data_IF_924694462931
#
_entry.id   IF_924694462931
#
_cell.length_a   1.000
_cell.length_b   1.000
_cell.length_c   1.000
_cell.angle_alpha   90.00
_cell.angle_beta   90.00
_cell.angle_gamma   90.00
#
_symmetry.space_group_name_H-M   'P 1'
#
loop_
_entity.id
_entity.type
_entity.pdbx_description
1 polymer ?
#
# COMPACT_ATOMS: atom_id res chain seq x y z
N UNK A 1 -39.52 18.69 14.41
CA UNK A 1 -38.70 17.61 15.03
C UNK A 1 -37.78 17.84 13.92
N UNK A 2 -36.51 18.63 14.73
CA UNK A 2 -35.31 18.92 13.65
C UNK A 2 -34.50 17.88 13.43
N UNK A 3 -34.21 18.07 12.08
CA UNK A 3 -32.44 17.04 12.00
C UNK A 3 -31.50 17.10 12.87
N UNK A 4 -30.88 15.59 12.91
CA UNK A 4 -29.80 15.20 13.54
C UNK A 4 -28.71 15.68 12.52
N UNK A 5 -28.39 17.02 13.21
CA UNK A 5 -27.04 17.58 12.15
C UNK A 5 -25.93 16.71 13.10
N UNK A 6 -24.98 16.09 11.61
CA UNK A 6 -23.89 15.95 11.92
C UNK A 6 -23.20 15.63 12.98
N UNK A 7 -22.70 14.51 13.38
CA UNK A 7 -21.27 13.46 13.73
C UNK A 7 -20.99 13.64 12.87
N UNK A 8 -19.85 14.88 12.34
CA UNK A 8 -18.76 14.54 11.86
C UNK A 8 -17.44 13.99 12.70
N UNK A 9 -17.97 12.61 12.69
CA UNK A 9 -16.46 11.79 12.91
C UNK A 9 -15.14 12.60 13.17
N UNK A 10 -14.45 13.21 14.29
CA UNK A 10 -12.90 12.94 14.37
C UNK A 10 -12.42 12.30 13.43
N UNK A 11 -12.29 11.83 11.82
CA UNK A 11 -11.54 10.62 11.11
C UNK A 11 -10.27 11.78 11.73
N UNK A 12 -9.24 11.34 12.05
CA UNK A 12 -8.01 11.93 11.80
C UNK A 12 -7.26 12.22 10.24
N UNK A 13 -6.96 13.54 10.28
CA UNK A 13 -6.84 14.27 8.57
C UNK A 13 -5.81 13.34 8.36
N UNK A 14 -5.90 12.59 7.56
CA UNK A 14 -4.02 11.64 7.27
C UNK A 14 -3.31 12.67 6.44
N UNK A 15 -3.96 13.49 5.62
CA UNK A 15 -3.03 14.31 5.05
C UNK A 15 -2.54 15.29 5.94
N UNK A 16 -3.01 15.61 7.09
CA UNK A 16 -2.18 16.72 8.13
C UNK A 16 -1.27 15.65 8.95
N UNK A 17 -1.48 14.50 9.37
CA UNK A 17 -0.55 13.75 9.59
C UNK A 17 0.70 12.77 8.97
N UNK A 18 0.13 13.49 7.85
CA UNK A 18 1.10 12.49 6.48
C UNK A 18 2.20 14.17 7.07
N UNK A 19 1.51 15.18 6.31
CA UNK A 19 2.51 16.51 6.37
C UNK A 19 3.23 16.51 7.44
N UNK A 20 2.71 16.20 8.89
CA UNK A 20 3.59 16.65 10.34
C UNK A 20 4.70 15.40 9.95
N UNK A 21 5.08 14.33 9.56
CA UNK A 21 5.95 13.53 9.67
C UNK A 21 6.79 13.51 8.35
N UNK A 22 6.37 14.33 7.17
CA UNK A 22 7.09 15.03 6.59
C UNK A 22 8.14 16.30 6.46
N UNK A 23 7.32 17.13 7.49
CA UNK A 23 7.72 18.06 7.98
C UNK A 23 9.17 18.12 8.67
N UNK A 24 8.69 17.11 9.66
CA UNK A 24 10.22 16.27 10.95
C UNK A 24 11.17 16.06 9.68
N UNK A 25 10.65 14.96 9.33
CA UNK A 25 11.43 14.17 8.34
C UNK A 25 12.31 15.37 7.50
N UNK A 26 12.14 15.93 7.31
CA UNK A 26 12.76 17.51 6.22
C UNK A 26 13.63 18.10 7.08
N UNK A 27 12.79 18.69 8.40
CA UNK A 27 13.83 19.60 9.29
C UNK A 27 14.90 18.54 9.75
N UNK A 28 14.87 17.44 10.42
CA UNK A 28 15.99 15.90 10.43
C UNK A 28 16.97 16.13 9.70
N UNK A 29 16.66 16.33 7.94
CA UNK A 29 18.11 15.94 7.14
C UNK A 29 18.46 17.46 6.62
N UNK A 30 18.14 18.36 7.34
CA UNK A 30 18.66 19.55 7.29
C UNK A 30 18.19 20.58 5.96
N UNK A 31 16.28 19.96 5.87
CA UNK A 31 16.50 21.29 4.25
C UNK A 31 15.89 22.37 5.25
N UNK A 32 15.44 23.32 4.25
CA UNK A 32 14.90 24.59 4.78
C UNK A 32 13.23 24.13 4.66
N UNK A 33 12.70 25.07 4.96
CA UNK A 33 11.08 25.48 5.08
C UNK A 33 10.64 25.12 3.49
N UNK A 34 11.17 26.05 2.48
CA UNK A 34 10.49 26.08 1.42
C UNK A 34 10.45 24.51 -0.01
N UNK A 35 11.38 23.54 1.22
CA UNK A 35 11.38 22.25 0.30
C UNK A 35 10.19 21.41 1.35
N UNK A 36 9.81 21.94 2.71
CA UNK A 36 8.66 21.24 2.77
C UNK A 36 7.38 22.08 2.19
N UNK A 37 7.52 23.60 1.80
CA UNK A 37 6.45 24.20 1.35
C UNK A 37 5.93 23.60 0.16
N UNK A 38 7.00 22.69 -0.66
CA UNK A 38 7.32 22.51 -1.71
C UNK A 38 5.96 21.07 -2.05
N UNK A 39 6.58 20.60 -0.92
CA UNK A 39 6.26 18.98 -0.91
C UNK A 39 4.83 18.34 0.02
N UNK A 40 4.57 19.32 0.51
CA UNK A 40 2.58 19.06 1.38
C UNK A 40 1.92 19.24 0.81
N UNK A 41 2.28 19.80 -0.22
CA UNK A 41 0.93 19.53 -1.26
C UNK A 41 1.09 18.81 -2.73
N UNK A 42 0.53 18.33 -3.43
CA UNK A 42 0.95 17.76 -4.73
C UNK A 42 0.83 19.12 -5.81
N UNK A 43 1.85 18.80 -6.72
CA UNK A 43 1.91 19.44 -7.57
C UNK A 43 0.48 19.42 -9.02
N UNK A 44 -0.28 18.97 -8.85
CA UNK A 44 -1.16 18.52 -9.52
C UNK A 44 -1.85 18.00 -8.71
N UNK A 45 -3.36 18.35 -8.91
CA UNK A 45 -4.47 18.10 -8.74
C UNK A 45 -5.76 17.86 -9.60
N UNK A 46 -6.54 16.81 -10.02
CA UNK A 46 -7.24 16.96 -11.09
C UNK A 46 -8.56 16.32 -10.78
N UNK A 47 -9.38 17.22 -10.47
CA UNK A 47 -11.02 16.46 -10.42
C UNK A 47 -11.90 16.64 -11.21
N UNK A 48 -12.49 15.45 -11.67
CA UNK A 48 -13.24 15.44 -13.04
C UNK A 48 -14.69 14.85 -12.61
N UNK A 49 -15.75 15.19 -13.85
CA UNK A 49 -16.89 14.51 -13.83
C UNK A 49 -17.04 13.62 -14.65
N UNK A 50 -17.56 12.38 -14.93
CA UNK A 50 -17.87 11.58 -15.67
C UNK A 50 -19.11 10.73 -15.96
N UNK A 51 -19.60 11.27 -17.08
CA UNK A 51 -21.00 10.92 -17.41
C UNK A 51 -21.24 9.23 -17.61
N UNK A 52 -21.77 8.71 -17.01
CA UNK A 52 -21.71 7.05 -17.21
C UNK A 52 -23.51 6.45 -17.47
N UNK A 53 -23.56 6.37 -18.39
CA UNK A 53 -25.20 5.54 -18.66
C UNK A 53 -24.81 4.18 -18.49
N UNK A 54 -26.12 4.09 -17.15
CA UNK A 54 -26.43 3.16 -16.28
C UNK A 54 -27.34 1.79 -17.49
N UNK A 55 -27.37 0.79 -16.87
CA UNK A 55 -27.78 -0.22 -17.71
C UNK A 55 -29.50 0.00 -17.60
N UNK A 56 -30.02 0.72 -16.13
CA UNK A 56 -31.56 1.22 -16.45
C UNK A 56 -31.56 2.52 -17.77
N UNK A 57 -30.60 2.88 -18.23
CA UNK A 57 -30.53 3.57 -19.66
C UNK A 57 -30.41 5.26 -18.84
N UNK A 58 -30.72 5.78 -17.61
CA UNK A 58 -30.50 7.02 -16.65
C UNK A 58 -29.52 7.18 -16.99
N UNK A 59 -28.50 8.36 -17.28
CA UNK A 59 -27.04 8.72 -16.81
C UNK A 59 -26.57 9.57 -15.83
N UNK A 60 -25.67 8.87 -15.18
CA UNK A 60 -25.35 8.82 -13.59
C UNK A 60 -23.79 9.60 -13.72
N UNK A 61 -23.43 10.86 -13.40
CA UNK A 61 -22.69 11.11 -13.45
C UNK A 61 -21.74 11.55 -11.85
N UNK A 62 -20.48 10.96 -12.27
CA UNK A 62 -19.13 10.04 -11.35
C UNK A 62 -18.59 11.77 -10.76
N UNK A 63 -17.20 11.29 -9.66
CA UNK A 63 -16.69 12.52 -9.24
C UNK A 63 -15.27 11.50 -9.72
N UNK A 64 -14.49 12.04 -10.06
CA UNK A 64 -13.29 11.61 -10.15
C UNK A 64 -11.79 12.23 -9.79
N UNK A 65 -11.13 11.48 -9.40
CA UNK A 65 -9.86 12.37 -8.91
C UNK A 65 -8.74 11.92 -9.29
N UNK A 66 -7.30 12.35 -9.67
CA UNK A 66 -6.04 12.34 -9.85
C UNK A 66 -4.86 13.43 -9.44
N UNK A 67 -4.10 12.81 -8.62
CA UNK A 67 -3.21 13.25 -7.73
C UNK A 67 -1.73 12.86 -8.23
N UNK A 68 -0.78 14.34 -8.55
CA UNK A 68 0.54 13.74 -8.97
C UNK A 68 1.33 14.62 -7.76
N UNK A 69 2.29 14.04 -7.20
CA UNK A 69 2.48 14.89 -5.55
C UNK A 69 3.60 15.52 -6.32
N UNK A 70 4.18 14.70 -6.59
CA UNK A 70 5.90 15.49 -7.57
C UNK A 70 6.48 14.50 -8.77
N UNK A 71 7.07 15.03 -9.86
CA UNK A 71 7.76 14.63 -10.55
C UNK A 71 8.76 14.90 -11.15
N UNK A 72 9.96 15.27 -9.87
CA UNK A 72 11.38 15.82 -9.94
C UNK A 72 12.11 14.45 -10.52
N UNK A 73 12.07 13.17 -9.72
CA UNK A 73 12.97 11.75 -10.24
C UNK A 73 12.26 11.00 -11.52
N UNK A 74 11.23 11.39 -11.88
CA UNK A 74 10.68 10.78 -12.64
C UNK A 74 8.91 10.71 -13.02
N UNK A 75 8.29 10.07 -13.56
CA UNK A 75 6.45 10.17 -13.69
C UNK A 75 6.19 9.61 -12.00
N UNK A 76 4.80 9.99 -12.35
CA UNK A 76 4.09 10.05 -11.21
C UNK A 76 4.02 8.52 -10.86
N UNK A 77 3.54 7.93 -10.01
CA UNK A 77 3.16 6.07 -9.76
C UNK A 77 1.83 6.01 -8.75
N UNK A 78 1.10 5.49 -8.79
CA UNK A 78 0.33 5.01 -8.38
C UNK A 78 -1.34 4.85 -8.53
N UNK A 79 -2.01 4.21 -8.04
CA UNK A 79 -3.27 2.89 -8.04
C UNK A 79 -4.55 4.27 -7.99
N UNK A 80 -5.65 3.82 -8.67
CA UNK A 80 -7.02 3.87 -9.02
C UNK A 80 -8.17 3.29 -7.77
N UNK A 81 -8.20 4.19 -6.94
CA UNK A 81 -9.66 3.34 -6.14
C UNK A 81 -10.62 3.63 -6.41
N UNK A 82 -11.73 2.25 -6.48
CA UNK A 82 -13.29 3.18 -6.73
C UNK A 82 -13.79 2.77 -5.31
N UNK A 83 -14.74 3.60 -4.58
CA UNK A 83 -14.66 3.43 -3.10
C UNK A 83 -16.12 4.61 -2.61
N UNK A 84 -17.02 4.24 -2.49
CA UNK A 84 -17.85 5.42 -2.05
C UNK A 84 -17.21 6.48 -1.21
N UNK A 85 -16.68 6.26 -0.18
CA UNK A 85 -16.04 7.34 0.73
C UNK A 85 -14.94 8.08 0.18
N UNK A 86 -14.48 8.13 -1.02
CA UNK A 86 -13.05 8.39 -1.58
C UNK A 86 -13.49 10.15 -1.24
N UNK A 87 -12.29 10.75 -0.69
CA UNK A 87 -12.09 11.78 -0.37
C UNK A 87 -10.79 12.45 -1.76
N UNK A 88 -10.85 14.07 -1.77
CA UNK A 88 -9.92 14.62 -2.47
C UNK A 88 -7.89 14.77 -1.70
N UNK A 89 -8.84 14.97 0.14
CA UNK A 89 -7.83 14.79 1.00
C UNK A 89 -6.69 13.66 1.12
N UNK A 90 -7.48 12.37 1.00
CA UNK A 90 -7.15 10.55 1.10
C UNK A 90 -6.55 10.75 -0.11
N UNK A 91 -7.07 11.08 -1.32
CA UNK A 91 -6.01 11.02 -2.56
C UNK A 91 -4.38 11.77 -2.31
N UNK A 92 -4.73 13.04 -1.79
CA UNK A 92 -3.83 13.73 -1.68
C UNK A 92 -3.03 12.54 -0.62
N UNK A 93 -3.36 13.05 0.60
CA UNK A 93 -1.90 11.64 1.41
C UNK A 93 -1.68 10.62 0.24
N UNK A 94 -2.49 10.07 0.31
CA UNK A 94 -2.32 8.48 -0.82
C UNK A 94 -1.01 8.86 -1.60
N UNK A 95 -1.11 10.42 -2.49
CA UNK A 95 -0.15 10.40 -3.44
C UNK A 95 1.02 10.60 -2.98
N UNK A 96 1.63 11.19 -1.71
CA UNK A 96 2.34 11.52 -0.95
C UNK A 96 3.27 10.19 -0.63
N UNK A 97 2.25 9.20 0.23
CA UNK A 97 2.35 7.80 0.27
C UNK A 97 3.46 7.15 -0.69
N UNK A 98 2.74 7.80 -1.64
CA UNK A 98 3.53 7.13 -2.91
C UNK A 98 4.87 7.56 -3.32
N UNK A 99 5.09 8.51 -3.26
CA UNK A 99 6.42 9.24 -3.23
C UNK A 99 7.09 8.63 -2.33
N UNK A 100 6.78 8.83 -1.10
CA UNK A 100 7.47 7.97 -0.09
C UNK A 100 8.26 6.90 -0.30
N UNK A 101 7.23 6.05 -0.86
CA UNK A 101 7.42 4.35 -1.42
C UNK A 101 8.12 4.02 -2.41
N UNK A 102 8.03 4.94 -3.06
CA UNK A 102 8.81 5.01 -4.12
C UNK A 102 10.47 5.56 -4.22
N UNK A 103 10.75 6.47 -2.93
CA UNK A 103 11.92 6.58 -3.02
C UNK A 103 12.50 5.73 -1.74
N UNK A 104 11.87 5.14 -1.31
CA UNK A 104 12.34 3.82 -0.38
C UNK A 104 13.03 3.25 -0.82
N UNK A 105 12.39 2.46 -1.80
CA UNK A 105 13.03 1.48 -2.56
C UNK A 105 13.71 1.72 -4.08
N UNK A 106 14.10 3.07 -3.74
CA UNK A 106 14.71 3.52 -5.15
C UNK A 106 14.36 3.27 -6.27
N UNK A 107 13.08 3.80 -6.93
CA UNK A 107 12.17 3.62 -8.00
C UNK A 107 12.66 5.34 -8.72
N UNK A 108 12.60 5.21 -10.10
CA UNK A 108 12.45 6.28 -10.72
C UNK A 108 11.56 6.90 -11.04
N UNK A 109 10.12 7.08 -10.07
CA UNK A 109 8.91 7.34 -10.01
C UNK A 109 9.13 8.55 -8.82
N UNK A 110 8.00 9.56 -9.19
CA UNK A 110 7.03 9.93 -8.14
C UNK A 110 5.92 9.52 -7.78
N UNK A 111 5.53 10.30 -7.28
CA UNK A 111 3.82 9.42 -6.28
C UNK A 111 2.91 10.18 -7.02
N UNK A 112 2.13 9.13 -7.55
CA UNK A 112 0.70 9.61 -7.90
C UNK A 112 -0.74 8.77 -7.35
N UNK A 113 -1.63 9.22 -7.46
CA UNK A 113 -3.31 8.61 -6.78
C UNK A 113 -4.36 8.87 -7.77
N UNK A 114 -5.07 8.11 -7.94
CA UNK A 114 -6.30 8.31 -8.21
C UNK A 114 -7.41 7.60 -7.22
N UNK A 115 -8.88 8.60 -7.41
CA UNK A 115 -9.99 7.83 -6.66
C UNK A 115 -10.92 8.56 -7.69
N UNK A 116 -12.33 7.29 -7.74
CA UNK A 116 -13.29 7.59 -8.29
C UNK A 116 -14.55 7.23 -7.32
N UNK A 117 -15.48 8.61 -6.97
CA UNK A 117 -16.52 8.28 -5.48
C UNK A 117 -17.55 7.26 -6.26
N UNK A 118 -17.67 6.05 -5.68
CA UNK A 118 -18.48 5.10 -6.66
C UNK A 118 -18.40 3.88 -5.95
N UNK A 119 -19.72 3.09 -5.78
CA UNK A 119 -19.89 1.61 -4.82
C UNK A 119 -19.70 0.37 -5.80
N UNK A 120 -18.50 -0.12 -6.48
CA UNK A 120 -18.42 -1.35 -7.29
C UNK A 120 -19.56 -2.30 -7.35
N UNK A 121 -19.69 -2.94 -5.97
CA UNK A 121 -20.96 -3.91 -5.97
C UNK A 121 -21.98 -3.57 -5.89
N UNK A 122 -22.65 -2.17 -6.46
CA UNK A 122 -23.96 -1.78 -6.49
C UNK A 122 -23.73 -1.56 -8.05
N UNK A 123 -22.65 -2.03 -9.24
CA UNK A 123 -22.74 -1.57 -10.38
C UNK A 123 -22.42 -2.82 -11.28
N UNK A 124 -22.85 -2.86 -12.53
CA UNK A 124 -22.44 -4.02 -13.57
C UNK A 124 -21.25 -3.97 -13.84
N UNK A 125 -20.60 -5.27 -14.40
CA UNK A 125 -19.59 -5.13 -15.33
C UNK A 125 -19.13 -4.47 -15.93
N UNK A 126 -20.72 -4.15 -17.15
CA UNK A 126 -20.71 -3.14 -18.12
C UNK A 126 -20.77 -1.66 -17.53
N UNK A 127 -21.50 -1.41 -16.36
CA UNK A 127 -21.67 0.23 -15.76
C UNK A 127 -19.37 0.36 -15.30
N UNK A 128 -19.06 -0.75 -15.27
CA UNK A 128 -18.03 -0.57 -14.43
C UNK A 128 -16.85 -0.40 -15.84
N UNK A 129 -16.95 -0.92 -16.88
CA UNK A 129 -16.21 -0.78 -17.46
C UNK A 129 -16.37 0.50 -18.27
N UNK A 130 -17.72 1.10 -18.49
CA UNK A 130 -17.94 2.64 -19.14
C UNK A 130 -17.50 3.26 -18.01
N UNK A 131 -17.28 3.45 -17.07
CA UNK A 131 -16.78 3.93 -15.65
C UNK A 131 -15.66 4.12 -15.85
N UNK A 132 -14.79 2.71 -16.16
CA UNK A 132 -13.05 2.94 -16.18
C UNK A 132 -12.44 3.40 -17.69
N UNK A 133 -13.66 3.54 -18.65
CA UNK A 133 -13.33 4.29 -19.91
C UNK A 133 -12.87 5.83 -19.79
N UNK A 134 -13.90 6.02 -18.95
CA UNK A 134 -14.74 7.43 -19.19
C UNK A 134 -13.82 8.08 -18.33
N UNK A 135 -13.71 7.50 -17.43
CA UNK A 135 -12.08 7.85 -16.32
C UNK A 135 -10.55 8.18 -17.23
N UNK A 136 -10.52 7.12 -17.66
CA UNK A 136 -9.17 7.52 -18.80
C UNK A 136 -9.57 8.32 -19.68
N UNK A 137 -10.54 8.99 -20.38
CA UNK A 137 -10.94 10.04 -21.33
C UNK A 137 -10.86 11.41 -20.79
N UNK A 138 -11.53 11.40 -19.32
CA UNK A 138 -11.35 12.39 -18.30
C UNK A 138 -10.02 13.16 -17.81
N UNK A 139 -8.55 12.16 -18.07
CA UNK A 139 -7.44 12.52 -17.45
C UNK A 139 -6.76 11.95 -18.20
N UNK A 140 -6.85 11.40 -19.76
CA UNK A 140 -5.63 11.28 -20.61
C UNK A 140 -4.53 12.83 -21.01
N UNK A 141 -4.84 13.77 -20.80
CA UNK A 141 -4.14 14.77 -21.03
C UNK A 141 -3.10 14.93 -20.04
N UNK A 142 -3.33 14.56 -18.72
CA UNK A 142 -2.03 14.53 -17.67
C UNK A 142 -1.17 13.23 -17.49
N UNK A 143 -2.05 11.89 -18.31
CA UNK A 143 -1.44 11.05 -18.02
C UNK A 143 -0.96 9.79 -19.00
N UNK A 144 -0.11 8.82 -18.72
CA UNK A 144 0.71 8.48 -19.99
C UNK A 144 2.00 7.67 -19.71
N UNK A 145 2.77 6.93 -20.38
CA UNK A 145 3.85 6.00 -19.97
C UNK A 145 5.04 6.83 -19.65
N UNK A 146 5.45 7.98 -19.73
CA UNK A 146 6.58 8.89 -19.51
C UNK A 146 5.67 10.33 -18.79
N UNK A 147 4.54 10.06 -18.27
CA UNK A 147 3.70 11.37 -17.67
C UNK A 147 3.25 10.64 -16.05
N UNK A 148 2.39 9.60 -15.91
CA UNK A 148 1.81 9.27 -14.49
C UNK A 148 1.37 8.28 -15.34
N UNK A 149 1.63 6.96 -14.31
CA UNK A 149 1.42 5.59 -14.69
C UNK A 149 0.73 5.29 -13.28
N UNK A 150 -0.81 4.95 -13.65
CA UNK A 150 -2.00 4.50 -12.54
C UNK A 150 -1.70 2.90 -12.55
N UNK A 151 -2.12 2.20 -11.70
CA UNK A 151 -2.41 0.97 -10.75
C UNK A 151 -3.63 0.35 -10.40
N UNK A 152 -3.81 -0.86 -9.86
CA UNK A 152 -5.02 -1.28 -9.20
C UNK A 152 -5.06 -0.42 -7.73
N UNK A 153 -5.73 -0.46 -7.38
CA UNK A 153 -6.19 -0.79 -5.72
C UNK A 153 -7.46 -0.93 -5.46
N UNK A 154 -7.94 -0.23 -4.07
CA UNK A 154 -9.29 -1.02 -3.48
C UNK A 154 -10.89 -0.85 -4.33
N UNK A 155 -11.43 -2.09 -4.06
CA UNK A 155 -12.27 -2.18 -5.62
C UNK A 155 -11.82 -2.35 -7.13
N UNK A 156 -10.55 -1.95 -7.51
CA UNK A 156 -10.20 -1.82 -8.91
C UNK A 156 -9.08 -3.43 -8.82
N UNK A 157 -8.64 -3.89 -10.01
CA UNK A 157 -8.36 -5.39 -10.45
C UNK A 157 -7.72 -5.48 -11.97
N UNK A 158 -7.07 -6.07 -11.89
CA UNK A 158 -6.58 -6.63 -13.47
C UNK A 158 -7.14 -6.83 -15.18
N UNK A 159 -8.44 -6.55 -14.68
CA UNK A 159 -9.49 -6.33 -15.50
C UNK A 159 -10.01 -5.23 -15.33
N UNK A 160 -10.07 -4.10 -14.73
CA UNK A 160 -9.99 -2.56 -14.82
C UNK A 160 -9.12 -1.91 -15.29
N UNK A 161 -7.67 -2.62 -14.91
CA UNK A 161 -6.61 -1.90 -15.55
C UNK A 161 -6.58 -2.62 -17.15
N UNK A 162 -7.15 -3.63 -17.87
CA UNK A 162 -6.84 -3.77 -19.33
C UNK A 162 -8.07 -2.69 -19.66
N UNK A 163 -9.38 -2.41 -19.69
CA UNK A 163 -10.08 -1.75 -19.78
C UNK A 163 -9.43 -0.41 -20.37
N UNK A 164 -8.81 0.06 -18.99
CA UNK A 164 -8.16 1.62 -18.96
C UNK A 164 -7.15 1.49 -20.10
N UNK A 165 -6.57 0.61 -20.31
CA UNK A 165 -5.22 0.18 -21.47
C UNK A 165 -5.95 0.15 -22.49
N UNK A 166 -6.68 -0.48 -23.08
CA UNK A 166 -7.40 -0.63 -24.42
C UNK A 166 -7.91 1.32 -24.41
N UNK A 167 -8.61 1.60 -23.69
CA UNK A 167 -9.39 2.94 -23.93
C UNK A 167 -7.71 4.04 -24.17
N UNK A 168 -6.87 4.10 -23.59
CA UNK A 168 -5.77 5.05 -23.54
C UNK A 168 -5.20 4.70 -25.19
N UNK A 169 -4.86 3.26 -25.40
CA UNK A 169 -4.29 3.09 -26.43
C UNK A 169 -5.06 3.15 -27.69
N UNK A 170 -6.71 3.08 -27.64
CA UNK A 170 -7.64 4.05 -28.64
C UNK A 170 -7.04 5.47 -28.85
N UNK A 171 -6.96 6.22 -27.16
CA UNK A 171 -6.54 7.47 -27.60
C UNK A 171 -5.12 8.03 -28.29
N UNK A 172 -4.15 7.13 -27.93
CA UNK A 172 -3.21 7.18 -28.32
C UNK A 172 -2.69 7.09 -29.69
N UNK A 173 -3.51 6.03 -30.37
CA UNK A 173 -3.79 5.69 -31.71
C UNK A 173 -2.34 4.18 -31.85
N UNK A 174 -1.81 3.81 -30.70
CA UNK A 174 -0.72 3.01 -30.16
C UNK A 174 -0.82 2.03 -29.27
N UNK A 175 -0.75 0.71 -29.74
CA UNK A 175 -0.68 0.09 -27.73
C UNK A 175 0.42 0.45 -27.29
N UNK A 176 -0.52 0.75 -25.89
CA UNK A 176 0.39 1.96 -24.70
C UNK A 176 0.37 1.00 -23.62
N UNK A 177 1.07 -0.15 -23.12
CA UNK A 177 1.11 -1.11 -21.96
C UNK A 177 2.05 0.08 -21.01
N UNK A 178 2.86 0.39 -21.42
CA UNK A 178 3.12 1.16 -20.11
C UNK A 178 2.45 2.25 -19.60
N UNK A 179 1.12 3.05 -20.14
CA UNK A 179 0.39 3.62 -19.66
C UNK A 179 0.04 2.64 -18.05
N UNK A 180 0.04 1.91 -17.82
CA UNK A 180 -1.04 1.29 -16.61
C UNK A 180 -0.30 0.22 -16.19
N UNK A 181 -0.24 -0.22 -14.34
CA UNK A 181 0.61 -1.51 -14.31
C UNK A 181 -0.19 -2.23 -13.78
N UNK A 182 -0.67 -3.86 -13.17
CA UNK A 182 -1.73 -4.34 -12.27
C UNK A 182 -2.05 -5.01 -13.44
N UNK A 183 -1.59 -5.32 -14.98
CA UNK A 183 -2.53 -5.37 -16.10
C UNK A 183 -2.23 -7.30 -16.05
N UNK A 184 -3.34 -7.51 -17.04
CA UNK A 184 -3.01 -9.40 -17.27
C UNK A 184 -2.11 -9.48 -18.24
N UNK A 185 -1.39 -11.00 -17.94
CA UNK A 185 -0.26 -11.57 -18.26
C UNK A 185 -0.34 -10.95 -19.88
N UNK A 186 -1.18 -11.86 -20.41
CA UNK A 186 -1.48 -11.82 -22.08
C UNK A 186 -1.52 -10.42 -22.95
N UNK A 187 -1.77 -8.82 -21.68
CA UNK A 187 -1.65 -7.50 -22.12
C UNK A 187 -0.55 -6.48 -21.52
N UNK A 188 0.91 -7.90 -21.62
CA UNK A 188 2.20 -7.20 -20.84
C UNK A 188 2.65 -6.95 -19.17
N UNK A 189 1.59 -7.62 -18.72
CA UNK A 189 1.43 -7.73 -17.35
C UNK A 189 2.85 -8.51 -16.80
N UNK A 190 3.23 -8.13 -15.43
CA UNK A 190 4.41 -9.06 -14.77
C UNK A 190 3.80 -9.95 -13.80
N UNK A 191 4.70 -11.01 -14.27
CA UNK A 191 4.98 -12.34 -13.30
C UNK A 191 5.14 -12.04 -11.71
N UNK A 192 4.60 -12.35 -10.49
CA UNK A 192 4.58 -12.51 -9.30
C UNK A 192 3.99 -10.84 -8.79
N UNK A 193 2.90 -10.49 -9.54
CA UNK A 193 2.28 -9.26 -9.33
C UNK A 193 1.49 -9.63 -8.22
N UNK A 194 0.77 -10.64 -8.02
CA UNK A 194 -0.55 -11.16 -7.00
C UNK A 194 0.61 -11.23 -5.51
N UNK A 195 1.47 -11.52 -5.70
CA UNK A 195 2.13 -12.07 -4.24
C UNK A 195 3.08 -11.34 -4.22
N UNK A 196 2.91 -9.96 -4.87
CA UNK A 196 4.48 -9.23 -5.09
C UNK A 196 4.14 -8.37 -3.27
N UNK A 197 3.10 -7.98 -3.02
CA UNK A 197 3.24 -7.32 -1.90
C UNK A 197 3.43 -7.95 -0.57
N UNK A 198 2.73 -9.47 -0.50
CA UNK A 198 2.91 -10.30 0.50
C UNK A 198 4.58 -10.84 1.08
N UNK A 199 4.99 -10.92 -0.55
CA UNK A 199 6.18 -11.41 -0.80
C UNK A 199 7.46 -10.26 -0.10
N UNK A 200 6.75 -9.13 -0.02
CA UNK A 200 7.69 -7.93 0.51
C UNK A 200 7.39 -7.92 1.46
N UNK A 201 6.31 -8.11 2.39
CA UNK A 201 6.49 -8.36 3.79
C UNK A 201 7.06 -9.04 4.47
N UNK A 202 7.20 -10.94 3.53
CA UNK A 202 7.93 -11.47 4.20
C UNK A 202 9.33 -11.26 4.02
N UNK A 203 9.92 -10.90 3.49
CA UNK A 203 10.92 -9.93 3.10
C UNK A 203 11.89 -9.40 4.21
N UNK A 204 10.72 -8.15 4.84
CA UNK A 204 10.94 -7.36 5.54
C UNK A 204 11.21 -7.86 7.06
N UNK A 205 9.91 -9.08 6.74
CA UNK A 205 10.14 -9.87 8.33
C UNK A 205 11.44 -10.76 8.44
N UNK A 206 11.92 -11.20 7.38
CA UNK A 206 13.01 -11.87 7.56
C UNK A 206 14.28 -11.33 8.03
N UNK A 207 14.73 -10.07 7.27
CA UNK A 207 16.12 -9.18 7.75
C UNK A 207 15.45 -8.42 9.23
N UNK A 208 13.57 -8.23 9.97
CA UNK A 208 13.44 -7.86 11.07
C UNK A 208 14.21 -8.64 12.01
N UNK A 209 13.62 -9.93 11.86
CA UNK A 209 14.32 -11.24 12.11
C UNK A 209 15.86 -11.74 12.53
N UNK A 210 16.61 -11.19 11.67
CA UNK A 210 18.02 -11.08 11.76
C UNK A 210 18.38 -9.90 12.67
N UNK A 211 17.82 -9.28 12.42
CA UNK A 211 18.57 -7.95 13.45
C UNK A 211 18.06 -7.96 15.11
N UNK A 212 16.86 -9.09 15.55
CA UNK A 212 16.10 -9.30 16.41
C UNK A 212 17.15 -10.58 16.99
N UNK A 213 17.80 -11.26 16.17
CA UNK A 213 18.36 -12.46 16.62
C UNK A 213 17.34 -14.13 16.76
N UNK A 214 16.23 -13.52 16.12
CA UNK A 214 15.04 -14.56 15.96
C UNK A 214 15.48 -15.37 14.37
N UNK A 215 15.49 -16.65 14.95
CA UNK A 215 15.11 -17.73 13.74
C UNK A 215 13.53 -17.75 13.66
N UNK A 216 13.46 -17.69 12.31
CA UNK A 216 12.33 -17.65 11.57
C UNK A 216 11.42 -18.72 11.46
N UNK A 217 12.42 -20.08 11.51
CA UNK A 217 11.84 -21.65 12.04
C UNK A 217 11.26 -21.56 13.37
N UNK A 218 10.27 -21.78 13.29
CA UNK A 218 9.61 -21.93 14.59
C UNK A 218 9.09 -20.78 15.48
N UNK A 219 9.30 -19.29 15.14
CA UNK A 219 9.12 -18.47 15.93
C UNK A 219 7.61 -18.08 15.70
N UNK A 220 6.77 -17.71 16.40
CA UNK A 220 5.48 -17.43 16.70
C UNK A 220 5.09 -16.23 16.08
N UNK A 221 4.56 -16.30 15.22
CA UNK A 221 3.51 -15.20 13.97
C UNK A 221 2.45 -15.27 14.11
N UNK A 222 1.74 -13.97 14.74
CA UNK A 222 0.34 -13.74 14.31
C UNK A 222 -0.49 -12.45 13.43
N UNK A 223 -0.78 -13.19 12.55
CA UNK A 223 -1.13 -12.11 11.11
C UNK A 223 -3.16 -11.83 10.93
N UNK A 224 -3.14 -10.17 11.60
CA UNK A 224 -4.21 -9.74 11.66
C UNK A 224 -5.20 -9.23 10.13
N UNK A 225 -6.11 -10.03 9.99
CA UNK A 225 -6.28 -10.38 8.69
C UNK A 225 -5.89 -11.30 7.68
N UNK A 226 -7.28 -11.83 7.13
CA UNK A 226 -6.78 -12.81 6.43
C UNK A 226 -7.33 -13.11 4.82
N UNK A 227 -6.93 -11.72 3.95
CA UNK A 227 -7.51 -11.54 2.66
C UNK A 227 -6.34 -11.78 1.80
N UNK A 228 -6.10 -10.71 0.66
CA UNK A 228 -5.19 -11.20 0.02
C UNK A 228 -3.33 -11.29 0.59
N UNK A 229 -3.16 -10.16 0.94
CA UNK A 229 -1.93 -10.11 1.76
C UNK A 229 -1.47 -11.03 2.70
N UNK A 230 -2.59 -10.91 3.71
CA UNK A 230 -2.41 -11.50 4.92
C UNK A 230 -2.65 -13.11 4.87
N UNK A 231 -3.11 -13.60 4.15
CA UNK A 231 -3.35 -15.69 3.32
C UNK A 231 -2.48 -15.55 2.87
N UNK A 232 -1.50 -14.69 1.54
CA UNK A 232 -0.22 -15.23 1.40
C UNK A 232 1.05 -15.28 2.17
N UNK A 233 0.89 -13.97 2.64
CA UNK A 233 2.42 -13.95 3.96
C UNK A 233 1.73 -15.17 5.11
N UNK A 234 0.93 -15.74 5.54
CA UNK A 234 0.30 -16.79 5.90
C UNK A 234 1.22 -18.14 5.39
N UNK A 235 0.66 -18.04 4.37
CA UNK A 235 1.62 -19.66 3.39
C UNK A 235 2.81 -19.27 3.46
N UNK A 236 3.40 -17.92 3.26
CA UNK A 236 5.23 -18.01 2.83
C UNK A 236 5.79 -18.21 4.06
N UNK A 237 5.04 -17.23 5.53
CA UNK A 237 5.74 -18.01 6.70
C UNK A 237 5.75 -19.38 7.03
N UNK A 238 4.23 -19.98 6.71
CA UNK A 238 4.27 -21.75 7.07
C UNK A 238 5.56 -22.20 6.11
N UNK A 239 5.22 -21.73 4.93
CA UNK A 239 6.16 -22.41 4.10
C UNK A 239 7.83 -22.09 4.64
N UNK A 240 8.31 -20.72 5.28
CA UNK A 240 9.47 -20.69 5.74
C UNK A 240 9.74 -21.90 7.22
N UNK A 241 8.67 -22.42 7.62
CA UNK A 241 9.07 -23.25 9.22
C UNK A 241 7.86 -22.13 10.48
N UNK A 242 8.05 -21.35 10.12
CA UNK A 242 7.56 -20.59 11.39
C UNK A 242 5.51 -21.14 11.56
N UNK A 243 5.52 -20.69 13.29
CA UNK A 243 4.09 -21.33 13.46
C UNK A 243 3.32 -20.38 13.66
N UNK A 244 2.23 -19.89 12.76
CA UNK A 244 1.07 -19.07 12.29
C UNK A 244 0.28 -19.57 13.60
N UNK A 245 0.55 -18.65 14.70
CA UNK A 245 -0.14 -19.49 15.77
C UNK A 245 -1.61 -18.09 15.90
N UNK A 246 -1.92 -17.18 15.52
CA UNK A 246 -3.11 -16.52 14.95
C UNK A 246 -3.34 -15.85 14.08
N UNK A 247 -4.87 -15.91 13.41
CA UNK A 247 -5.09 -14.91 12.08
C UNK A 247 -6.26 -14.58 12.30
N UNK A 248 -6.63 -13.61 11.63
CA UNK A 248 -8.03 -12.74 12.03
C UNK A 248 -8.57 -12.27 10.54
N UNK A 249 -9.89 -12.47 10.56
CA UNK A 249 -10.76 -11.87 9.68
C UNK A 249 -11.71 -10.81 9.57
N UNK A 250 -12.74 -10.11 8.94
CA UNK A 250 -13.64 -9.20 9.78
C UNK A 250 -14.67 -9.67 10.86
N UNK A 251 -14.52 -11.12 11.24
CA UNK A 251 -15.81 -11.46 12.33
C UNK A 251 -14.88 -11.96 13.35
N UNK A 252 -13.68 -11.94 13.73
CA UNK A 252 -12.85 -12.22 14.61
C UNK A 252 -11.38 -12.93 14.20
N UNK A 253 -10.90 -14.00 15.31
CA UNK A 253 -9.49 -14.03 15.42
C UNK A 253 -9.53 -15.76 15.08
N UNK A 254 -8.69 -16.58 14.85
CA UNK A 254 -8.71 -18.09 15.67
C UNK A 254 -7.27 -17.64 15.80
N UNK A 255 -6.46 -18.71 17.12
CA UNK A 255 -5.60 -19.03 18.13
C UNK A 255 -5.59 -20.38 18.26
N UNK A 256 -4.14 -20.73 17.88
CA UNK A 256 -3.64 -22.38 17.93
C UNK A 256 -2.17 -21.76 18.93
N UNK A 257 -1.85 -21.87 19.83
CA UNK A 257 -0.16 -22.15 20.58
C UNK A 257 0.45 -22.98 19.75
N UNK A 258 -0.06 -24.50 19.39
CA UNK A 258 0.40 -24.84 18.71
C UNK A 258 0.83 -25.18 16.72
N UNK A 259 0.25 -23.51 16.81
CA UNK A 259 0.43 -23.09 15.36
C UNK A 259 -1.05 -23.91 14.34
N UNK A 260 -1.42 -22.79 13.83
CA UNK A 260 -2.73 -23.17 12.85
C UNK A 260 -2.74 -24.42 11.53
N UNK A 261 -3.54 -24.91 11.34
CA UNK A 261 -3.49 -25.47 9.95
C UNK A 261 -3.69 -24.42 8.58
N UNK A 262 -2.64 -23.60 8.46
CA UNK A 262 -2.71 -22.38 6.95
C UNK A 262 -3.04 -23.04 5.84
N UNK A 263 -3.04 -24.59 5.34
CA UNK A 263 -3.28 -25.07 3.89
C UNK A 263 -4.71 -25.15 4.08
N UNK A 264 -5.12 -26.02 5.62
CA UNK A 264 -6.53 -25.88 5.66
C UNK A 264 -7.23 -24.96 5.31
N UNK A 265 -6.95 -23.75 6.26
CA UNK A 265 -7.70 -22.67 6.44
C UNK A 265 -7.71 -21.59 4.78
N UNK A 266 -6.69 -21.82 4.12
CA UNK A 266 -6.56 -21.28 2.64
C UNK A 266 -7.46 -22.26 1.67
N UNK A 267 -7.84 -23.52 1.98
CA UNK A 267 -8.86 -24.06 1.13
C UNK A 267 -10.32 -23.61 1.27
N UNK A 268 -10.68 -23.13 2.73
CA UNK A 268 -11.65 -23.28 2.86
C UNK A 268 -12.47 -21.65 3.07
N UNK A 269 -11.18 -20.70 2.69
CA UNK A 269 -11.78 -18.92 3.27
C UNK A 269 -12.53 -19.21 1.76
N UNK A 270 -13.21 -18.07 1.87
CA UNK A 270 -14.44 -17.62 0.74
C UNK A 270 -13.45 -16.52 0.23
N UNK A 271 -14.35 -15.92 -0.99
CA UNK A 271 -13.77 -14.77 -1.71
C UNK A 271 -13.30 -13.36 -0.94
N UNK A 272 -13.95 -13.17 0.32
CA UNK A 272 -13.44 -12.48 0.89
C UNK A 272 -12.54 -12.27 1.78
N UNK A 273 -11.85 -13.72 2.23
CA UNK A 273 -10.95 -13.93 2.60
C UNK A 273 -11.69 -14.17 4.20
N UNK A 274 -12.73 -14.64 4.58
CA UNK A 274 -13.43 -14.63 5.74
C UNK A 274 -13.56 -16.53 5.88
N UNK A 275 -12.86 -16.95 6.93
CA UNK A 275 -12.77 -18.52 7.40
C UNK A 275 -13.15 -18.95 8.91
N UNK A 276 -13.25 -17.41 10.08
CA UNK A 276 -13.36 -17.82 11.49
C UNK A 276 -14.78 -18.29 11.05
N UNK A 277 -16.29 -18.00 10.79
CA UNK A 277 -17.31 -18.60 10.76
C UNK A 277 -17.17 -19.90 10.80
N UNK A 278 -16.20 -20.87 10.26
CA UNK A 278 -16.32 -22.44 10.11
C UNK A 278 -16.10 -23.03 11.86
N UNK A 279 -15.80 -22.05 12.62
CA UNK A 279 -14.86 -22.44 14.00
C UNK A 279 -16.09 -21.80 14.89
N UNK A 280 -16.30 -22.15 16.64
CA UNK A 280 -16.90 -22.09 17.54
C UNK A 280 -15.87 -21.05 18.23
N UNK A 281 -14.74 -21.25 18.57
CA UNK A 281 -13.96 -20.92 19.54
C UNK A 281 -13.01 -20.02 18.56
N UNK A 282 -13.30 -18.34 18.65
CA UNK A 282 -12.78 -17.32 18.09
C UNK A 282 -12.70 -16.59 19.18
N UNK A 283 -11.69 -15.57 18.74
CA UNK A 283 -11.28 -14.71 19.70
C UNK A 283 -11.25 -13.47 19.08
N UNK A 284 -11.41 -12.05 20.19
CA UNK A 284 -11.65 -10.99 19.42
C UNK A 284 -10.46 -10.36 18.38
N UNK A 285 -10.36 -9.68 17.54
CA UNK A 285 -9.25 -8.76 16.85
C UNK A 285 -8.87 -8.18 17.76
N UNK A 286 -8.71 -7.35 18.88
CA UNK A 286 -8.26 -7.04 19.93
C UNK A 286 -7.41 -7.63 20.79
N UNK A 287 -7.93 -9.16 21.36
CA UNK A 287 -7.51 -10.09 22.07
C UNK A 287 -6.29 -10.23 21.36
N UNK A 288 -6.68 -10.96 19.86
CA UNK A 288 -5.50 -11.07 19.03
C UNK A 288 -4.25 -10.68 18.72
N UNK A 289 -4.47 -9.44 18.75
CA UNK A 289 -3.37 -8.53 18.71
C UNK A 289 -2.39 -8.17 19.57
N UNK A 290 -2.87 -8.74 21.02
CA UNK A 290 -2.22 -8.61 22.39
C UNK A 290 -1.61 -9.73 23.01
N UNK A 291 -1.88 -11.09 22.29
CA UNK A 291 -1.43 -12.58 21.84
C UNK A 291 0.29 -12.37 22.05
N UNK A 292 1.00 -13.24 22.98
CA UNK A 292 2.09 -13.35 23.23
C UNK A 292 2.64 -13.98 22.12
N UNK A 293 3.45 -13.30 20.82
CA UNK A 293 4.30 -14.02 19.80
C UNK A 293 5.83 -13.21 19.49
N UNK A 294 6.34 -13.89 18.18
CA UNK A 294 7.84 -13.39 18.56
C UNK A 294 7.35 -11.97 17.26
N UNK A 295 6.34 -12.30 16.44
CA UNK A 295 5.84 -11.44 15.13
C UNK A 295 4.80 -10.89 15.22
N UNK A 296 4.23 -9.93 15.23
CA UNK A 296 3.12 -9.22 14.98
C UNK A 296 2.87 -8.52 13.77
N UNK A 297 1.78 -8.92 12.62
CA UNK A 297 1.51 -8.04 11.09
C UNK A 297 -0.07 -8.22 10.97
N UNK A 298 0.22 -6.70 11.14
CA UNK A 298 -0.94 -6.16 10.94
C UNK A 298 -1.31 -5.82 9.20
N UNK A 299 -1.93 -6.79 8.92
CA UNK A 299 -2.47 -6.80 7.40
C UNK A 299 -3.90 -6.43 7.06
N UNK A 300 -4.51 -6.10 7.86
CA UNK A 300 -6.14 -5.99 7.88
C UNK A 300 -6.58 -4.16 7.50
N UNK A 301 -6.54 -3.19 8.58
CA UNK A 301 -7.46 -1.68 8.46
C UNK A 301 -6.66 -0.90 9.12
N UNK A 302 -6.72 0.57 9.26
CA UNK A 302 -6.02 0.99 10.24
C UNK A 302 -6.06 1.29 11.14
N UNK A 303 -5.18 1.95 12.21
CA UNK A 303 -5.62 2.42 13.28
C UNK A 303 -5.98 1.31 14.55
N UNK A 304 -4.74 -0.09 14.28
CA UNK A 304 -5.56 -1.09 15.47
C UNK A 304 -4.32 -0.98 16.60
N UNK A 305 -3.32 -0.74 15.94
CA UNK A 305 -2.87 -0.75 17.17
C UNK A 305 -2.47 1.06 17.54
N UNK A 306 -3.12 1.50 18.64
CA UNK A 306 -3.20 2.88 19.51
C UNK A 306 -2.44 2.58 20.79
N UNK A 307 -2.57 3.90 21.21
CA UNK A 307 -2.10 4.34 22.73
C UNK A 307 -2.98 3.48 23.51
N UNK A 308 -4.31 3.19 23.36
CA UNK A 308 -4.67 2.23 23.95
C UNK A 308 -4.20 1.01 24.33
N UNK A 309 -3.61 0.50 23.44
CA UNK A 309 -3.09 -1.39 23.50
C UNK A 309 -1.85 -1.24 23.02
N UNK A 310 -0.99 -0.41 22.42
CA UNK A 310 0.33 -0.47 22.65
C UNK A 310 0.98 -1.04 23.23
N UNK A 311 0.32 -0.55 24.53
CA UNK A 311 1.51 -1.31 25.98
C UNK A 311 1.47 -2.95 26.23
N UNK A 312 0.24 -3.65 25.57
CA UNK A 312 -0.27 -4.70 25.89
C UNK A 312 0.40 -5.58 24.51
N UNK A 313 0.78 -4.91 23.94
CA UNK A 313 1.38 -5.64 22.00
C UNK A 313 2.81 -6.41 22.61
N UNK A 314 2.95 -7.76 22.65
CA UNK A 314 3.89 -8.47 23.58
C UNK A 314 5.02 -9.10 22.21
N UNK A 315 4.54 -8.53 21.02
CA UNK A 315 6.03 -9.03 20.10
C UNK A 315 7.13 -8.23 20.66
N UNK A 316 7.95 -8.84 19.53
CA UNK A 316 9.61 -8.44 19.38
C UNK A 316 9.74 -7.84 18.41
N UNK A 317 8.76 -8.07 17.25
CA UNK A 317 8.37 -7.16 15.88
C UNK A 317 7.20 -7.00 15.58
N UNK A 318 7.01 -5.91 14.98
CA UNK A 318 5.90 -5.92 14.05
C UNK A 318 6.03 -4.97 13.54
N UNK A 319 5.40 -5.77 12.02
CA UNK A 319 5.72 -5.52 10.81
C UNK A 319 4.13 -5.10 9.87
N UNK A 320 3.91 -4.11 9.30
CA UNK A 320 2.96 -3.20 9.04
C UNK A 320 2.65 -3.87 7.47
N UNK A 321 1.56 -4.78 7.20
CA UNK A 321 1.41 -4.92 5.83
C UNK A 321 0.07 -4.28 5.16
N UNK A 322 -0.49 -3.63 6.36
CA UNK A 322 -1.78 -2.73 6.02
C UNK A 322 -1.23 -1.28 5.62
N UNK A 323 -1.99 -0.25 5.42
CA UNK A 323 -1.43 1.33 5.17
C UNK A 323 -1.99 1.35 6.59
N UNK A 324 -1.24 2.21 7.37
CA UNK A 324 -1.75 3.47 8.43
C UNK A 324 -2.09 2.11 9.84
N UNK A 325 -1.45 1.02 10.10
CA UNK A 325 -2.26 0.44 11.16
C UNK A 325 -1.75 0.65 12.55
N UNK A 326 -0.67 1.48 12.54
CA UNK A 326 -0.14 1.89 13.89
C UNK A 326 -0.22 3.18 14.00
N UNK A 327 -1.02 4.40 15.62
CA UNK A 327 -1.00 5.62 15.34
C UNK A 327 0.24 5.95 15.70
N UNK A 328 0.89 7.17 15.73
CA UNK A 328 1.82 7.92 16.08
C UNK A 328 2.08 7.85 17.73
N UNK A 329 1.36 7.73 18.57
CA UNK A 329 1.27 7.70 20.19
C UNK A 329 1.84 6.06 20.01
N UNK A 330 1.25 5.30 19.38
CA UNK A 330 1.84 3.84 19.13
C UNK A 330 3.33 3.55 19.29
N UNK A 331 3.07 3.97 18.14
CA UNK A 331 4.86 3.97 17.45
C UNK A 331 5.49 4.78 18.24
N UNK A 332 5.49 5.47 19.30
CA UNK A 332 6.40 6.42 20.24
C UNK A 332 6.54 4.55 21.62
N UNK A 333 5.37 4.26 21.85
CA UNK A 333 5.27 3.35 22.96
C UNK A 333 6.23 2.17 22.32
N UNK A 334 5.51 1.70 21.38
CA UNK A 334 6.43 0.53 20.57
C UNK A 334 8.43 0.79 20.72
N UNK A 335 8.50 2.19 20.43
CA UNK A 335 10.09 2.38 20.53
C UNK A 335 10.69 2.05 21.51
N UNK A 336 9.74 2.86 22.50
CA UNK A 336 10.42 2.74 23.81
C UNK A 336 10.39 1.58 24.16
N UNK A 337 9.78 0.81 24.27
CA UNK A 337 9.82 -0.43 24.84
C UNK A 337 10.48 -1.31 23.84
N UNK A 338 11.63 -0.80 23.04
CA UNK A 338 12.37 -1.67 22.16
C UNK A 338 11.65 -2.72 21.06
N UNK A 339 10.54 -2.68 20.92
CA UNK A 339 9.93 -3.64 19.74
C UNK A 339 10.25 -2.77 18.52
N UNK A 340 10.91 -3.54 17.77
CA UNK A 340 11.27 -3.16 16.23
C UNK A 340 10.12 -3.32 15.18
N UNK A 341 9.35 -1.85 15.28
CA UNK A 341 8.37 -1.70 13.95
C UNK A 341 9.22 -1.28 12.79
N UNK A 342 8.18 -2.18 11.18
CA UNK A 342 8.93 -2.49 10.69
C UNK A 342 7.57 -1.37 9.47
N UNK A 343 7.43 -0.31 9.67
CA UNK A 343 6.48 1.10 8.65
C UNK A 343 6.18 0.22 7.47
N UNK A 344 4.57 0.60 7.35
CA UNK A 344 3.75 0.25 5.99
C UNK A 344 4.46 0.86 4.71
N UNK A 345 5.28 2.42 4.97
CA UNK A 345 5.93 2.42 3.48
C UNK A 345 6.76 1.61 3.07
N UNK A 346 7.13 1.23 3.99
CA UNK A 346 8.56 -0.13 3.35
C UNK A 346 8.33 -1.18 3.04
N UNK A 347 7.60 -1.89 4.75
CA UNK A 347 7.02 -3.42 4.62
C UNK A 347 5.91 -3.35 3.01
N UNK A 348 4.98 -2.80 2.69
CA UNK A 348 4.21 -3.32 1.35
C UNK A 348 4.47 -2.51 0.40
N UNK A 349 5.50 -2.29 0.04
CA UNK A 349 6.48 -1.42 -1.11
C UNK A 349 6.60 -2.68 -2.30
N UNK A 350 6.69 -4.06 -1.88
CA UNK A 350 6.81 -5.17 -2.79
C UNK A 350 5.76 -4.84 -4.12
N UNK A 351 4.81 -4.09 -3.65
CA UNK A 351 3.66 -4.20 -4.81
C UNK A 351 3.72 -3.17 -5.92
N UNK A 352 5.06 -1.97 -5.38
CA UNK A 352 5.36 -0.96 -6.10
C UNK A 352 6.58 -1.59 -6.90
N UNK A 353 7.19 -2.08 -6.09
CA UNK A 353 8.71 -2.78 -7.13
C UNK A 353 8.26 -3.48 -8.45
N UNK A 354 7.35 -4.61 -7.89
CA UNK A 354 7.05 -5.39 -9.24
C UNK A 354 6.14 -4.55 -10.48
N UNK A 355 5.39 -3.67 -10.02
CA UNK A 355 4.60 -2.97 -10.77
C UNK A 355 5.70 -1.89 -11.58
N UNK A 356 6.71 -1.35 -10.86
CA UNK A 356 7.59 -0.77 -11.77
C UNK A 356 7.99 -1.59 -12.62
N UNK A 357 8.81 -2.99 -12.22
CA UNK A 357 9.22 -3.95 -13.88
C UNK A 357 8.14 -4.25 -14.21
N UNK A 358 7.05 -4.39 -14.25
CA UNK A 358 5.94 -4.35 -14.99
C UNK A 358 6.23 -3.67 -16.08
N UNK A 359 6.36 -1.90 -15.33
CA UNK A 359 6.75 -0.86 -16.36
C UNK A 359 8.10 -1.15 -17.24
N UNK A 360 8.80 -1.35 -16.93
CA UNK A 360 10.29 -1.40 -17.45
C UNK A 360 10.50 -2.68 -18.38
N UNK A 361 9.64 -3.74 -18.36
CA UNK A 361 9.36 -4.75 -19.33
C UNK A 361 8.14 -4.33 -20.46
N UNK A 362 7.58 -3.51 -20.25
CA UNK A 362 6.88 -2.70 -21.09
C UNK A 362 7.51 -1.97 -21.88
N UNK A 363 8.58 -0.52 -21.56
CA UNK A 363 9.39 -0.09 -22.45
C UNK A 363 10.23 -1.11 -23.06
N UNK A 364 10.18 -2.04 -22.38
CA UNK A 364 11.39 -3.17 -23.18
C UNK A 364 10.72 -3.88 -24.06
N UNK A 365 9.58 -4.07 -24.52
CA UNK A 365 8.88 -5.40 -25.02
C UNK A 365 9.39 -6.46 -24.74
N UNK A 366 10.15 -6.71 -23.50
CA UNK A 366 10.80 -8.22 -23.18
C UNK A 366 10.15 -8.31 -21.53
N UNK A 367 10.05 -9.83 -21.33
CA UNK A 367 9.49 -9.89 -20.25
C UNK A 367 10.21 -11.29 -19.47
N UNK A 368 10.29 -11.04 -18.15
CA UNK A 368 10.93 -11.74 -17.54
C UNK A 368 10.10 -12.68 -16.86
N UNK A 369 10.71 -13.90 -16.15
CA UNK A 369 10.39 -15.02 -15.77
C UNK A 369 9.93 -14.72 -14.56
N UNK A 370 9.74 -15.54 -13.84
CA UNK A 370 9.17 -15.42 -11.70
C UNK A 370 10.28 -15.23 -11.46
N UNK A 371 10.92 -15.98 -11.29
CA UNK A 371 12.16 -16.08 -10.44
C UNK A 371 13.23 -15.16 -11.00
N UNK A 372 13.39 -14.40 -12.13
CA UNK A 372 14.22 -13.11 -12.60
C UNK A 372 13.03 -11.65 -11.35
N UNK A 373 11.85 -11.84 -11.64
CA UNK A 373 11.02 -11.15 -11.00
C UNK A 373 11.35 -11.06 -9.30
N UNK A 374 11.20 -12.08 -8.74
CA UNK A 374 11.53 -12.33 -7.04
C UNK A 374 13.27 -12.36 -7.11
N UNK A 375 14.21 -12.36 -7.55
CA UNK A 375 15.60 -12.44 -7.42
C UNK A 375 15.67 -11.01 -7.40
N UNK A 376 15.18 -9.92 -8.34
CA UNK A 376 15.45 -8.36 -8.49
C UNK A 376 14.16 -7.92 -7.10
N UNK A 377 13.37 -8.55 -6.81
CA UNK A 377 12.07 -7.88 -5.91
C UNK A 377 13.31 -7.79 -4.41
N UNK A 378 13.76 -9.62 -4.04
CA UNK A 378 14.29 -9.77 -2.85
C UNK A 378 15.72 -8.45 -2.76
N UNK A 379 16.41 -8.36 -3.57
CA UNK A 379 17.52 -7.80 -3.87
C UNK A 379 17.16 -6.12 -3.86
N UNK A 380 16.25 -5.58 -3.79
CA UNK A 380 15.54 -3.97 -3.76
C UNK A 380 15.28 -4.35 -2.24
N UNK A 381 14.30 -5.01 -1.94
CA UNK A 381 13.43 -4.96 -0.30
C UNK A 381 14.47 -5.10 0.90
N UNK A 382 15.67 -5.88 0.33
CA UNK A 382 17.03 -6.26 1.77
C UNK A 382 17.72 -4.68 1.30
N UNK A 383 17.79 -4.18 0.18
CA UNK A 383 18.85 -3.08 0.81
C UNK A 383 18.04 -1.97 0.77
N UNK A 384 16.42 -1.81 0.63
CA UNK A 384 15.76 -0.67 1.30
C UNK A 384 15.66 -1.12 2.67
N UNK A 385 15.53 -2.02 3.21
CA UNK A 385 15.22 -2.36 4.67
C UNK A 385 16.46 -1.82 4.88
N UNK A 386 17.89 -2.38 4.97
CA UNK A 386 18.77 -1.95 5.56
C UNK A 386 19.48 -0.65 5.61
N UNK A 387 19.11 0.07 4.15
CA UNK A 387 19.01 1.67 4.55
C UNK A 387 18.11 2.51 5.55
N UNK A 388 16.83 1.74 5.88
CA UNK A 388 15.95 2.48 6.59
C UNK A 388 16.55 1.88 8.45
N UNK A 389 16.90 1.15 8.04
CA UNK A 389 17.33 0.94 9.62
C UNK A 389 18.71 1.41 9.55
N UNK A 390 19.55 1.17 9.01
CA UNK A 390 20.63 2.03 8.79
C UNK A 390 20.90 3.53 9.14
N UNK A 391 19.56 4.21 8.76
CA UNK A 391 19.28 5.53 9.19
C UNK A 391 18.91 5.52 10.19
N UNK A 392 17.52 4.46 11.07
CA UNK A 392 17.12 4.99 12.26
C UNK A 392 18.16 4.59 13.40
N UNK A 393 18.99 3.89 13.13
CA UNK A 393 20.45 3.76 14.28
C UNK A 393 21.22 5.19 14.06
N UNK A 394 22.31 5.30 13.09
CA UNK A 394 22.12 6.58 12.88
C UNK A 394 22.04 7.71 13.31
N UNK A 395 20.43 7.75 12.86
CA UNK A 395 20.27 9.01 13.49
C UNK A 395 19.27 9.50 14.59
N UNK A 396 18.94 8.06 15.34
CA UNK A 396 18.57 7.90 16.58
C UNK A 396 17.41 8.39 16.32
N UNK A 397 16.50 7.57 15.41
CA UNK A 397 15.12 7.96 15.32
C UNK A 397 14.29 6.86 15.22
N UNK A 398 12.99 6.72 15.19
CA UNK A 398 12.54 5.46 15.30
C UNK A 398 12.58 4.95 13.51
N UNK A 399 12.02 3.42 13.39
CA UNK A 399 11.87 3.07 11.86
C UNK A 399 11.10 4.01 10.91
N UNK A 400 10.14 4.88 11.66
CA UNK A 400 8.54 5.41 10.25
C UNK A 400 9.61 6.61 10.33
N UNK A 401 9.83 7.22 10.88
CA UNK A 401 10.76 8.55 10.34
C UNK A 401 11.80 8.07 9.94
N UNK A 402 12.69 7.15 10.19
CA UNK A 402 13.94 7.03 9.26
C UNK A 402 13.57 6.78 7.79
N UNK A 403 12.25 5.75 7.74
CA UNK A 403 11.76 5.87 6.13
C UNK A 403 11.20 7.27 6.03
N UNK A 404 10.45 7.80 6.24
CA UNK A 404 10.19 9.07 5.63
C UNK A 404 11.31 9.56 5.08
N UNK A 405 12.52 9.68 5.72
CA UNK A 405 14.05 10.49 5.69
C UNK A 405 14.33 9.90 4.59
N UNK A 406 14.42 8.18 4.17
CA UNK A 406 15.16 8.05 3.38
C UNK A 406 14.01 8.05 1.94
N UNK A 407 13.00 8.45 2.21
CA UNK A 407 11.52 8.56 1.59
C UNK A 407 11.69 9.62 0.12
N UNK A 408 11.74 11.33 1.02
CA UNK A 408 11.90 12.05 0.65
C UNK A 408 13.06 12.26 0.07
N UNK A 409 14.09 12.14 0.41
CA UNK A 409 15.45 12.80 0.01
C UNK A 409 15.95 12.46 -1.24
N UNK A 410 15.70 11.47 -2.38
CA UNK A 410 16.07 11.30 -3.48
C UNK A 410 14.44 12.78 -3.86
N UNK A 411 13.69 12.79 -4.07
CA UNK A 411 12.70 13.90 -4.66
C UNK A 411 13.04 15.29 -3.83
N UNK A 412 13.49 15.45 -2.48
CA UNK A 412 13.87 16.89 -2.19
C UNK A 412 15.51 16.98 -3.19
N UNK A 413 16.52 16.22 -3.05
CA UNK A 413 17.51 16.64 -4.02
C UNK A 413 17.11 16.28 -5.49
N UNK A 414 16.32 15.69 -5.85
CA UNK A 414 15.87 15.89 -7.41
C UNK A 414 15.35 17.63 -7.65
N UNK A 415 14.51 17.71 -6.41
CA UNK A 415 13.73 19.56 -6.56
C UNK A 415 15.20 20.45 -7.11
N UNK A 416 15.85 20.56 -6.16
CA UNK A 416 17.04 21.40 -5.86
C UNK A 416 17.72 21.34 -6.79
N UNK A 417 18.26 20.01 -7.75
CA UNK A 417 19.23 19.53 -8.43
C UNK A 417 18.40 20.40 -9.99
N UNK A 418 17.18 20.04 -10.39
CA UNK A 418 15.90 20.68 -11.19
C UNK A 418 15.95 22.38 -11.44
N UNK A 419 16.53 22.61 -10.18
CA UNK A 419 16.58 24.81 -9.79
C UNK A 419 14.60 24.45 -9.20
N UNK A 420 14.16 23.77 -8.98
CA UNK A 420 12.76 24.16 -8.18
C UNK A 420 13.05 24.87 -7.43
N UNK A 421 13.64 24.58 -6.52
CA UNK A 421 14.37 25.23 -4.81
C UNK A 421 15.39 25.19 -5.01
#
# INVERSE_FOLDING_TARGET
MVADKGKESHQHDVLKSTQTVIHLALDKLGYPEEVFELLKEPLRMLTVKIPVRMDDGKVKVFTGYRAQHNDAVGPTKGGIRFHPNVTEKEVKALSIWMSLKCGIVDLPYGGGKGGIICDPRDMSFRELERLSRGYVRAISQIVGPAKDIPAPDVFTNSQIMAWMMDEYSRIDEYNSPGFITGKPLVLGGSHGRETATAKGVTICIREAAKKKGIDLKGARVVVQGFGNAGSFLAKFMHDAGAKIIGISDAYGGLHDENGLDIDYLLDRRDSFGTVTKLFNDTISNEELLELDCDILVPAAIENQITEENAHNIRAGIVVEAANGPTTLEATKILTERGILLVPDVLASSGGVTVSYFEWVQNNQGYYWTEEEVEEKLEKILVNSFQNVYDTAQTRRVDMRLAAYMVGVRKMAEACRFRGWI
#
